data_IF_959131422451
#
_entry.id   IF_959131422451
#
_cell.length_a   1.000
_cell.length_b   1.000
_cell.length_c   1.000
_cell.angle_alpha   90.00
_cell.angle_beta   90.00
_cell.angle_gamma   90.00
#
_symmetry.space_group_name_H-M   'P 1'
#
loop_
_entity.id
_entity.type
_entity.pdbx_description
1 polymer ?
#
# COMPACT_ATOMS: atom_id res chain seq x y z
N UNK A 1 -15.90 -14.58 -8.12
CA UNK A 1 -16.43 -13.01 -7.62
C UNK A 1 -17.41 -13.03 -6.22
N UNK A 2 -18.08 -13.69 -6.46
CA UNK A 2 -19.08 -13.58 -5.30
C UNK A 2 -18.49 -14.24 -4.09
N UNK A 3 -18.19 -15.60 -4.57
CA UNK A 3 -17.13 -16.71 -3.45
C UNK A 3 -15.53 -15.89 -2.65
N UNK A 4 -15.12 -14.85 -3.71
CA UNK A 4 -14.20 -14.27 -3.74
C UNK A 4 -14.49 -13.22 -2.74
N UNK A 5 -15.54 -12.43 -3.02
CA UNK A 5 -15.90 -11.36 -2.26
C UNK A 5 -16.45 -11.58 -0.94
N UNK A 6 -17.01 -12.87 -0.71
CA UNK A 6 -17.28 -13.50 0.66
C UNK A 6 -15.70 -14.02 1.62
N UNK A 7 -14.62 -14.87 0.82
CA UNK A 7 -13.32 -14.71 1.51
C UNK A 7 -12.94 -13.30 1.51
N UNK A 8 -12.86 -12.60 1.07
CA UNK A 8 -12.18 -11.43 0.92
C UNK A 8 -12.99 -10.65 2.31
N UNK A 9 -13.63 -10.97 2.86
CA UNK A 9 -14.64 -9.74 4.12
C UNK A 9 -14.24 -10.82 5.22
N UNK A 10 -13.92 -12.17 4.95
CA UNK A 10 -13.76 -13.15 5.90
C UNK A 10 -12.02 -12.75 6.74
N UNK A 11 -11.46 -11.98 5.79
CA UNK A 11 -9.85 -12.54 5.63
C UNK A 11 -9.86 -12.26 7.48
N UNK A 12 -8.60 -12.12 7.77
CA UNK A 12 -7.92 -11.46 9.06
C UNK A 12 -6.50 -11.00 9.12
N UNK A 13 -6.05 -11.63 7.40
CA UNK A 13 -4.36 -10.68 7.95
C UNK A 13 -4.26 -10.37 6.15
N UNK A 14 -3.09 -9.24 5.93
CA UNK A 14 -2.73 -8.66 4.95
C UNK A 14 -2.38 -9.78 3.86
N UNK A 15 -1.57 -10.63 4.62
CA UNK A 15 -1.41 -12.54 3.31
C UNK A 15 -2.62 -13.31 3.13
N UNK A 16 -3.30 -13.25 3.89
CA UNK A 16 -4.70 -14.04 3.54
C UNK A 16 -5.26 -13.34 2.37
N UNK A 17 -5.55 -11.82 2.52
CA UNK A 17 -6.16 -11.05 1.30
C UNK A 17 -5.36 -10.83 -0.07
N UNK A 18 -4.11 -11.09 0.37
CA UNK A 18 -3.09 -11.03 -0.88
C UNK A 18 -2.76 -12.16 -1.76
N UNK A 19 -3.17 -13.19 -0.59
CA UNK A 19 -2.84 -14.42 -1.87
C UNK A 19 -4.40 -14.65 -2.42
N UNK A 20 -5.43 -14.91 -1.78
CA UNK A 20 -6.81 -14.75 -2.25
C UNK A 20 -6.97 -13.72 -3.54
N UNK A 21 -6.00 -12.13 -3.58
CA UNK A 21 -6.21 -11.46 -4.35
C UNK A 21 -5.32 -11.99 -5.83
N UNK A 22 -4.54 -12.72 -5.37
CA UNK A 22 -3.15 -12.62 -6.36
C UNK A 22 -4.33 -14.02 -7.39
N UNK A 23 -4.77 -15.01 -6.44
CA UNK A 23 -5.30 -15.94 -7.33
C UNK A 23 -6.14 -15.28 -7.71
N UNK A 24 -7.29 -14.75 -7.55
CA UNK A 24 -8.80 -13.91 -8.43
C UNK A 24 -7.82 -13.55 -9.69
N UNK A 25 -6.90 -12.36 -9.50
CA UNK A 25 -6.52 -11.65 -10.82
C UNK A 25 -5.81 -12.47 -11.26
N UNK A 26 -5.31 -13.23 -11.28
CA UNK A 26 -4.69 -14.60 -12.36
C UNK A 26 -5.58 -15.09 -13.33
N UNK A 27 -7.31 -15.62 -12.68
CA UNK A 27 -8.04 -16.06 -13.35
C UNK A 27 -8.55 -15.28 -15.08
N UNK A 28 -8.17 -13.69 -14.51
CA UNK A 28 -8.51 -12.55 -15.33
C UNK A 28 -6.80 -12.50 -16.01
N UNK A 29 -6.07 -13.33 -16.07
CA UNK A 29 -5.07 -13.31 -17.02
C UNK A 29 -3.85 -12.21 -16.21
N UNK A 30 -3.92 -11.94 -15.45
CA UNK A 30 -3.08 -10.73 -14.32
C UNK A 30 -2.40 -11.81 -13.53
N UNK A 31 -0.84 -11.73 -13.70
CA UNK A 31 -0.46 -13.12 -12.82
C UNK A 31 0.76 -12.58 -12.01
N UNK A 32 1.31 -11.23 -11.96
CA UNK A 32 2.26 -10.40 -11.42
C UNK A 32 1.42 -9.49 -10.94
N UNK A 33 1.25 -8.86 -9.86
CA UNK A 33 0.55 -7.67 -8.99
C UNK A 33 1.37 -6.73 -8.19
N UNK A 34 1.45 -5.43 -8.18
CA UNK A 34 1.95 -4.78 -7.44
C UNK A 34 0.72 -3.78 -6.78
N UNK A 35 0.51 -3.51 -5.38
CA UNK A 35 0.37 -2.86 -4.60
C UNK A 35 1.26 -1.77 -4.11
N UNK A 36 0.37 -0.21 -3.91
CA UNK A 36 1.19 0.31 -3.50
C UNK A 36 0.39 1.43 -2.22
N UNK A 37 0.50 1.30 -1.00
CA UNK A 37 -0.14 2.83 -0.61
C UNK A 37 0.37 3.52 0.76
N UNK A 38 0.07 4.43 0.81
CA UNK A 38 0.48 5.57 1.99
C UNK A 38 -0.56 6.15 2.70
N UNK A 39 -0.68 6.90 3.97
CA UNK A 39 -1.75 7.61 4.14
C UNK A 39 -0.72 9.14 4.88
N UNK A 40 0.65 9.13 4.54
CA UNK A 40 1.22 10.17 4.45
C UNK A 40 1.80 11.12 3.43
N UNK A 41 1.16 10.73 2.48
CA UNK A 41 1.69 11.84 1.44
C UNK A 41 1.51 12.70 1.21
N UNK A 42 2.43 14.08 0.68
CA UNK A 42 2.13 15.60 0.72
C UNK A 42 1.93 15.62 -0.93
N UNK A 43 2.05 16.83 -1.42
CA UNK A 43 2.62 17.47 -2.61
C UNK A 43 3.51 17.82 -3.16
N UNK A 44 4.99 17.32 -2.64
CA UNK A 44 6.42 17.12 -2.19
C UNK A 44 6.87 15.82 -3.15
N UNK A 45 6.03 14.50 -2.00
CA UNK A 45 6.74 13.11 -1.71
C UNK A 45 5.13 12.46 -1.10
N UNK A 46 5.67 11.25 -1.27
CA UNK A 46 5.08 10.11 -0.44
C UNK A 46 4.69 9.84 0.60
N UNK A 47 5.58 10.57 1.01
CA UNK A 47 6.01 10.07 2.88
C UNK A 47 7.30 9.22 2.99
N UNK A 48 7.50 8.47 3.98
CA UNK A 48 8.81 7.87 4.55
C UNK A 48 8.34 6.25 3.67
N UNK A 49 8.95 6.09 3.15
CA UNK A 49 8.96 4.56 2.19
C UNK A 49 8.74 3.25 3.42
N UNK A 50 9.37 3.54 4.51
CA UNK A 50 8.96 2.62 5.79
C UNK A 50 7.33 2.86 6.20
N UNK A 51 6.88 4.01 5.59
CA UNK A 51 4.91 4.09 6.62
C UNK A 51 4.01 3.51 5.37
N UNK A 52 4.90 2.88 3.90
CA UNK A 52 4.44 2.76 2.89
C UNK A 52 3.87 1.52 2.80
N UNK A 53 2.51 0.58 2.65
CA UNK A 53 2.67 -0.46 2.58
C UNK A 53 2.57 -1.39 0.92
N UNK A 54 3.56 -1.50 0.54
CA UNK A 54 3.77 -2.84 -0.25
C UNK A 54 3.21 -4.07 -0.18
N UNK A 55 2.94 -4.75 -1.44
CA UNK A 55 2.31 -6.07 -1.70
C UNK A 55 2.68 -6.31 -3.08
N UNK A 56 3.42 -7.28 -3.20
CA UNK A 56 3.79 -7.98 -4.56
C UNK A 56 3.94 -9.43 -4.47
N UNK A 57 3.34 -9.85 -5.99
CA UNK A 57 3.93 -11.19 -5.82
C UNK A 57 4.75 -11.68 -7.37
N UNK A 58 5.59 -10.73 -7.86
CA UNK A 58 6.47 -10.06 -8.49
C UNK A 58 7.91 -11.23 -8.08
N UNK A 59 9.09 -11.42 -8.37
CA UNK A 59 10.43 -11.80 -7.67
C UNK A 59 10.90 -10.79 -6.98
N UNK A 60 11.85 -11.31 -5.99
CA UNK A 60 12.31 -10.22 -5.35
C UNK A 60 13.82 -9.67 -6.29
N UNK A 61 14.17 -9.80 -7.31
CA UNK A 61 15.42 -8.85 -7.67
C UNK A 61 14.08 -7.97 -8.34
N UNK A 62 13.13 -8.06 -9.31
CA UNK A 62 11.83 -6.88 -9.54
C UNK A 62 11.75 -6.22 -8.70
N UNK A 63 11.44 -6.52 -7.51
CA UNK A 63 11.09 -5.67 -6.30
C UNK A 63 11.93 -4.79 -5.50
N UNK A 64 13.54 -5.56 -5.96
CA UNK A 64 14.78 -4.61 -4.80
C UNK A 64 15.09 -3.48 -5.76
N UNK A 65 14.85 -3.64 -7.24
CA UNK A 65 15.49 -2.99 -8.05
C UNK A 65 14.28 -1.94 -8.74
N UNK A 66 12.76 -2.11 -8.70
CA UNK A 66 12.06 -0.86 -8.85
C UNK A 66 11.21 -0.90 -7.98
N UNK A 67 11.39 -0.78 -6.34
CA UNK A 67 10.94 -0.65 -5.22
C UNK A 67 11.34 -0.41 -4.57
N UNK A 68 12.36 -0.98 -4.43
CA UNK A 68 13.88 -0.57 -2.90
C UNK A 68 14.54 0.27 -3.38
N UNK A 69 15.17 0.87 -5.08
CA UNK A 69 15.38 1.99 -5.58
C UNK A 69 14.73 2.84 -6.30
N UNK A 70 13.35 2.67 -5.78
CA UNK A 70 12.11 3.72 -6.21
C UNK A 70 12.12 4.11 -7.43
N UNK A 71 12.23 3.20 -8.29
CA UNK A 71 12.06 3.40 -9.77
C UNK A 71 10.90 4.02 -10.24
N UNK A 72 9.55 3.53 -9.40
CA UNK A 72 8.26 3.23 -9.83
C UNK A 72 7.69 5.31 -9.81
N UNK A 73 8.62 6.04 -8.98
CA UNK A 73 8.06 7.35 -8.81
C UNK A 73 8.72 8.23 -10.13
N UNK A 74 8.93 7.37 -10.59
CA UNK A 74 9.59 7.93 -11.94
C UNK A 74 8.76 7.37 -13.46
N UNK A 75 7.71 6.59 -13.36
CA UNK A 75 7.01 6.00 -13.86
C UNK A 75 6.03 6.86 -14.62
N UNK A 76 5.34 7.00 -16.42
CA UNK A 76 4.48 7.76 -16.61
C UNK A 76 3.38 7.43 -15.78
N UNK A 77 3.40 5.87 -15.56
CA UNK A 77 1.92 5.16 -14.81
C UNK A 77 1.98 6.21 -13.71
N UNK A 78 2.69 6.15 -12.67
CA UNK A 78 2.76 7.06 -11.13
C UNK A 78 2.36 8.17 -11.02
N UNK A 79 2.93 8.99 -11.84
CA UNK A 79 2.67 10.34 -12.59
C UNK A 79 1.13 10.79 -12.75
N UNK A 80 0.27 9.78 -13.94
CA UNK A 80 -0.74 9.61 -14.06
C UNK A 80 -1.75 9.35 -12.95
N UNK A 81 -1.30 8.51 -12.26
CA UNK A 81 -2.04 8.04 -10.95
C UNK A 81 -1.88 8.74 -9.84
N UNK A 82 -1.27 9.77 -9.64
CA UNK A 82 -1.44 11.05 -8.52
C UNK A 82 -2.37 11.91 -8.78
N UNK A 83 -2.87 12.23 -10.13
CA UNK A 83 -3.87 13.33 -10.43
C UNK A 83 -4.81 12.48 -10.94
N UNK A 84 -5.02 11.04 -10.92
CA UNK A 84 -6.67 10.76 -11.54
C UNK A 84 -6.65 9.37 -10.32
N UNK A 85 -7.85 9.41 -11.04
CA UNK A 85 -8.84 8.08 -9.87
C UNK A 85 -8.94 6.97 -10.99
N UNK A 86 -8.76 5.41 -10.80
CA UNK A 86 -10.05 4.64 -12.32
C UNK A 86 -8.20 4.01 -12.88
N UNK A 87 -8.77 3.54 -13.85
CA UNK A 87 -7.78 2.47 -14.43
C UNK A 87 -7.37 2.84 -15.71
N UNK A 88 -6.07 2.74 -15.90
CA UNK A 88 -5.45 2.99 -17.11
C UNK A 88 -4.43 1.66 -18.04
N UNK A 89 -4.78 1.48 -19.14
CA UNK A 89 -4.05 0.82 -20.01
C UNK A 89 -2.55 1.40 -20.25
N UNK A 90 -1.07 0.15 -20.06
CA UNK A 90 -0.02 0.21 -20.04
C UNK A 90 0.38 0.81 -21.60
N UNK A 91 -0.54 0.65 -22.68
CA UNK A 91 -0.65 0.77 -24.01
C UNK A 91 -0.45 2.69 -23.94
N UNK A 92 -1.40 2.74 -23.68
CA UNK A 92 -1.05 4.75 -23.68
C UNK A 92 -0.22 5.18 -23.13
N UNK A 93 0.69 4.75 -22.51
CA UNK A 93 2.03 5.11 -21.82
C UNK A 93 2.78 4.56 -22.86
N UNK A 94 3.35 3.32 -23.10
CA UNK A 94 4.35 3.02 -24.22
C UNK A 94 4.67 3.25 -25.30
N UNK A 95 3.47 3.92 -25.81
CA UNK A 95 3.17 4.57 -27.20
C UNK A 95 3.27 6.15 -27.28
N UNK A 96 3.83 6.31 -26.56
CA UNK A 96 4.16 7.90 -26.50
C UNK A 96 5.56 8.20 -25.85
N UNK A 97 6.11 7.87 -26.96
CA UNK A 97 7.86 7.34 -26.76
C UNK A 97 8.50 8.76 -26.99
N UNK A 98 7.63 9.59 -27.50
CA UNK A 98 8.69 11.33 -27.90
C UNK A 98 8.85 11.91 -27.06
N UNK A 99 8.33 11.93 -25.98
CA UNK A 99 8.30 12.83 -24.68
C UNK A 99 8.84 12.30 -23.22
N UNK A 100 9.97 10.79 -23.11
CA UNK A 100 10.27 10.16 -22.20
C UNK A 100 11.74 10.48 -22.47
N UNK A 101 12.16 10.76 -21.02
CA UNK A 101 13.15 11.07 -20.00
C UNK A 101 14.18 9.80 -20.45
N UNK A 102 15.59 10.00 -19.96
CA UNK A 102 16.33 8.89 -20.42
C UNK A 102 16.16 7.84 -19.19
N UNK A 103 15.49 8.21 -18.11
CA UNK A 103 15.81 7.20 -17.00
C UNK A 103 14.05 6.69 -17.07
N UNK A 104 13.37 7.78 -17.85
CA UNK A 104 12.02 6.52 -18.44
C UNK A 104 12.56 5.34 -19.59
N UNK A 105 12.83 5.36 -20.46
CA UNK A 105 13.57 4.80 -20.98
C UNK A 105 14.35 3.37 -20.53
N UNK A 106 15.18 4.03 -19.71
CA UNK A 106 15.90 2.96 -18.71
C UNK A 106 14.84 1.91 -17.91
N UNK A 107 14.12 2.44 -17.39
CA UNK A 107 12.87 1.96 -16.72
C UNK A 107 11.90 0.88 -17.28
N UNK A 108 11.72 1.25 -18.58
CA UNK A 108 10.76 0.63 -19.53
C UNK A 108 11.68 -0.85 -20.17
N UNK A 109 12.76 -0.51 -20.38
CA UNK A 109 13.72 -1.48 -20.95
C UNK A 109 14.13 -2.45 -19.51
N UNK A 110 13.88 -1.98 -18.51
CA UNK A 110 14.40 -3.01 -17.20
C UNK A 110 12.93 -3.93 -17.32
N UNK A 111 11.81 -3.02 -17.28
CA UNK A 111 10.52 -3.89 -16.97
C UNK A 111 10.60 -4.95 -18.61
N UNK A 112 10.83 -4.37 -19.27
CA UNK A 112 10.52 -5.73 -20.65
C UNK A 112 11.66 -6.17 -20.46
N UNK A 113 13.09 -6.56 -19.80
CA UNK A 113 13.78 -7.36 -19.14
C UNK A 113 13.27 -8.78 -18.25
N UNK A 114 12.32 -8.21 -17.52
CA UNK A 114 11.54 -8.97 -16.60
C UNK A 114 10.22 -9.29 -17.03
N UNK A 115 10.28 -9.11 -18.35
CA UNK A 115 8.60 -9.42 -18.63
C UNK A 115 7.56 -8.97 -17.92
N UNK A 116 7.65 -7.59 -17.97
CA UNK A 116 6.74 -6.35 -17.85
C UNK A 116 6.19 -5.56 -18.62
N UNK A 117 5.60 -6.13 -19.39
CA UNK A 117 5.50 -5.67 -21.06
C UNK A 117 3.68 -4.66 -21.06
N UNK A 118 2.86 -5.86 -19.94
CA UNK A 118 1.21 -5.57 -20.77
C UNK A 118 0.48 -5.76 -19.27
N UNK A 119 -0.37 -4.52 -19.44
CA UNK A 119 -1.24 -4.43 -18.04
C UNK A 119 -2.23 -3.54 -18.09
N UNK A 120 -2.23 -2.86 -16.74
CA UNK A 120 -3.41 -1.74 -16.14
C UNK A 120 -2.62 -1.16 -14.83
N UNK A 121 -2.93 0.11 -14.68
CA UNK A 121 -2.33 0.15 -13.04
C UNK A 121 -4.14 0.76 -12.85
N UNK A 122 -4.19 0.79 -11.80
CA UNK A 122 -5.69 1.31 -10.77
C UNK A 122 -5.17 2.36 -9.88
N UNK A 123 -5.07 3.54 -9.96
CA UNK A 123 -5.57 4.67 -8.76
C UNK A 123 -6.41 4.69 -8.27
N UNK A 124 -6.59 4.45 -7.10
CA UNK A 124 -7.98 4.42 -6.02
C UNK A 124 -7.70 5.74 -5.51
N UNK A 125 -9.42 5.66 -5.34
CA UNK A 125 -9.84 6.93 -4.66
C UNK A 125 -9.58 7.13 -3.82
N UNK A 126 -8.89 8.72 -3.06
CA UNK A 126 -8.29 8.50 -1.68
C UNK A 126 -9.25 9.38 -0.62
N UNK A 127 -9.36 8.14 0.32
CA UNK A 127 -10.59 8.80 1.48
C UNK A 127 -9.95 10.31 1.78
N UNK A 128 -8.85 10.32 1.75
CA UNK A 128 -8.13 12.11 2.12
C UNK A 128 -7.03 12.62 1.34
N UNK A 129 -6.71 13.53 1.81
CA UNK A 129 -5.47 14.86 0.75
C UNK A 129 -4.43 13.43 0.96
N UNK A 130 -4.14 12.96 2.02
CA UNK A 130 -2.99 12.46 2.75
C UNK A 130 -2.72 11.04 2.27
N UNK A 131 -3.99 10.48 1.70
CA UNK A 131 -4.05 8.68 1.31
C UNK A 131 -3.55 9.11 -0.21
N UNK A 132 -2.59 7.74 -0.70
CA UNK A 132 -2.73 7.58 -2.00
C UNK A 132 -2.37 6.15 -2.31
N UNK A 133 -3.63 5.15 -2.69
CA UNK A 133 -3.25 4.06 -3.36
C UNK A 133 -3.77 3.79 -4.36
N UNK A 134 -2.31 2.46 -5.53
CA UNK A 134 -2.60 2.04 -6.46
C UNK A 134 -2.27 0.75 -6.56
N UNK A 135 -2.70 0.09 -7.44
CA UNK A 135 -2.38 -1.18 -7.98
C UNK A 135 -1.76 -1.56 -9.60
N UNK A 136 -0.99 -2.24 -9.71
CA UNK A 136 -0.39 -2.70 -11.30
C UNK A 136 -0.66 -4.22 -10.97
N UNK A 137 -1.46 -4.13 -12.37
CA UNK A 137 -1.37 -5.69 -13.06
C UNK A 137 -1.40 -6.28 -14.01
N UNK A 138 -0.05 -6.53 -13.66
CA UNK A 138 0.96 -7.18 -15.05
C UNK A 138 0.20 -8.34 -15.38
N UNK A 139 -0.17 -8.39 -16.73
CA UNK A 139 -0.17 -9.34 -17.55
C UNK A 139 0.37 -10.82 -17.70
N UNK A 140 0.03 -12.02 -17.48
CA UNK A 140 1.07 -12.97 -17.97
C UNK A 140 1.76 -13.26 -19.21
N UNK A 141 2.50 -13.83 -18.89
CA UNK A 141 3.63 -13.87 -20.15
C UNK A 141 2.78 -14.52 -21.10
N UNK A 142 3.10 -13.78 -22.97
CA UNK A 142 2.53 -14.44 -23.99
C UNK A 142 1.63 -13.70 -24.68
N UNK A 143 0.73 -13.22 -23.35
CA UNK A 143 -0.57 -11.74 -23.84
C UNK A 143 0.68 -10.23 -23.67
N UNK A 144 0.15 -10.00 -25.29
CA UNK A 144 0.23 -8.99 -25.11
C UNK A 144 -0.61 -7.32 -24.80
N UNK A 145 -0.55 -6.09 -25.00
CA UNK A 145 -1.27 -5.06 -24.60
C UNK A 145 -3.04 -4.82 -25.53
N UNK A 146 -2.80 -5.87 -26.36
CA UNK A 146 -4.15 -5.50 -27.39
C UNK A 146 -5.04 -6.84 -26.69
N UNK A 147 -4.19 -7.61 -26.62
CA UNK A 147 -5.40 -9.07 -25.47
C UNK A 147 -5.31 -8.59 -24.16
N UNK A 148 -4.94 -7.68 -23.70
CA UNK A 148 -5.10 -7.17 -22.37
C UNK A 148 -6.40 -5.99 -22.35
N UNK A 149 -6.29 -5.64 -23.16
CA UNK A 149 -7.40 -4.49 -23.61
C UNK A 149 -8.99 -4.85 -23.97
N UNK A 150 -8.60 -6.18 -24.51
CA UNK A 150 -9.75 -7.22 -24.88
C UNK A 150 -10.29 -7.59 -23.68
N UNK A 151 -9.46 -8.10 -23.20
CA UNK A 151 -9.99 -8.63 -21.30
C UNK A 151 -10.25 -7.49 -20.48
N UNK A 152 -9.76 -6.11 -20.28
CA UNK A 152 -10.61 -5.11 -20.19
C UNK A 152 -11.98 -4.58 -20.69
N UNK A 153 -11.94 -4.43 -21.77
CA UNK A 153 -13.23 -3.93 -22.42
C UNK A 153 -14.11 -5.37 -21.87
N UNK A 154 -13.91 -6.43 -21.63
CA UNK A 154 -14.64 -7.36 -21.73
C UNK A 154 -15.28 -7.50 -19.60
N UNK A 155 -14.49 -7.38 -18.94
CA UNK A 155 -13.92 -7.55 -17.72
C UNK A 155 -13.93 -6.29 -16.79
N UNK A 156 -13.30 -5.41 -17.22
CA UNK A 156 -12.60 -4.05 -16.66
C UNK A 156 -13.25 -3.42 -15.41
N UNK A 157 -14.56 -3.84 -15.82
CA UNK A 157 -15.94 -3.31 -14.30
C UNK A 157 -15.08 -3.85 -13.25
N UNK A 158 -15.63 -4.96 -13.65
CA UNK A 158 -15.60 -6.50 -12.40
C UNK A 158 -14.23 -6.31 -11.99
N UNK A 159 -13.40 -6.38 -12.58
CA UNK A 159 -11.58 -5.92 -12.22
C UNK A 159 -11.31 -4.79 -11.27
N UNK A 160 -11.75 -3.85 -12.13
CA UNK A 160 -11.42 -2.54 -11.17
C UNK A 160 -12.44 -2.83 -9.69
N UNK A 161 -13.95 -3.29 -9.67
CA UNK A 161 -14.65 -3.53 -8.60
C UNK A 161 -13.79 -4.53 -7.72
N UNK A 162 -13.31 -5.16 -7.66
CA UNK A 162 -13.02 -6.57 -6.90
C UNK A 162 -11.24 -5.57 -6.34
N UNK A 163 -10.47 -5.02 -7.06
CA UNK A 163 -9.31 -4.13 -6.80
C UNK A 163 -9.68 -3.08 -5.59
N UNK A 164 -11.02 -2.65 -5.80
CA UNK A 164 -11.67 -1.49 -5.00
C UNK A 164 -11.71 -1.97 -3.49
N UNK A 165 -12.28 -3.36 -3.80
CA UNK A 165 -12.93 -4.48 -2.49
C UNK A 165 -11.73 -4.90 -1.38
N UNK A 166 -10.46 -5.62 -2.52
CA UNK A 166 -9.01 -5.52 -2.26
C UNK A 166 -8.45 -4.21 -0.82
N UNK A 167 -8.62 -2.99 -1.46
CA UNK A 167 -7.86 -2.21 -0.88
C UNK A 167 -8.81 -1.52 0.00
N UNK A 168 -10.11 -2.08 0.65
CA UNK A 168 -10.72 -1.07 1.41
C UNK A 168 -10.81 -2.21 2.57
N UNK A 169 -10.55 -3.68 1.96
CA UNK A 169 -9.77 -4.59 3.36
C UNK A 169 -8.59 -4.42 3.66
N UNK A 170 -7.84 -4.27 2.61
CA UNK A 170 -6.25 -3.72 3.31
C UNK A 170 -6.40 -2.81 4.04
N UNK A 171 -7.09 -1.30 3.89
CA UNK A 171 -6.81 -0.52 4.79
C UNK A 171 -7.54 -1.29 5.99
N UNK A 172 -8.46 -1.62 6.20
CA UNK A 172 -9.31 -1.53 7.31
C UNK A 172 -8.72 -2.73 8.76
N UNK A 173 -7.85 -3.68 7.57
CA UNK A 173 -6.54 -4.50 8.36
C UNK A 173 -5.72 -4.11 9.12
N UNK A 174 -4.71 -4.50 10.50
CA UNK A 174 -3.57 -4.38 10.96
C UNK A 174 -2.62 -3.91 9.86
N UNK A 175 -1.74 -2.65 9.87
CA UNK A 175 -0.71 -2.64 8.45
C UNK A 175 0.44 -3.32 9.53
N UNK A 176 1.11 -4.07 9.39
CA UNK A 176 2.75 -4.23 10.17
C UNK A 176 3.66 -3.38 8.97
N UNK A 177 4.48 -2.01 8.92
CA UNK A 177 4.77 -1.30 8.12
C UNK A 177 6.40 -2.39 8.51
N UNK A 178 7.88 -1.55 7.46
CA UNK A 178 9.19 -2.43 7.72
C UNK A 178 9.60 -1.96 9.10
N UNK A 179 8.94 -0.88 10.13
CA UNK A 179 8.97 -0.76 11.44
C UNK A 179 8.99 -1.81 11.98
N UNK A 180 9.50 -1.72 12.93
CA UNK A 180 9.41 -2.97 14.64
C UNK A 180 7.60 -2.24 14.77
N UNK A 181 6.99 -3.71 15.30
CA UNK A 181 5.62 -3.08 15.69
C UNK A 181 6.12 -2.79 16.99
N UNK A 182 4.74 -2.16 17.60
CA UNK A 182 4.73 -1.67 19.27
C UNK A 182 4.62 -2.86 20.21
N UNK A 183 5.45 -3.01 21.34
CA UNK A 183 4.71 -3.80 22.09
C UNK A 183 3.56 -3.47 22.82
N UNK A 184 2.63 -4.52 23.24
CA UNK A 184 1.70 -4.37 24.07
C UNK A 184 1.44 -3.16 25.14
N UNK A 185 2.37 -3.25 26.12
CA UNK A 185 2.67 -1.73 27.07
C UNK A 185 2.81 -0.57 26.21
N UNK A 186 3.22 -0.35 24.61
CA UNK A 186 3.66 0.96 24.49
C UNK A 186 2.47 1.14 23.89
N UNK A 187 1.68 0.20 23.16
CA UNK A 187 -0.03 0.69 22.57
C UNK A 187 -0.89 0.74 23.79
N UNK A 188 -1.38 -0.12 24.73
CA UNK A 188 -2.16 0.45 25.95
C UNK A 188 -1.48 2.00 26.57
N UNK A 189 -0.23 2.11 26.61
CA UNK A 189 0.12 3.89 27.07
C UNK A 189 -0.26 4.60 25.94
N UNK A 190 0.04 4.30 24.57
CA UNK A 190 -0.63 5.58 23.60
C UNK A 190 -2.11 5.80 23.28
N UNK A 191 -3.00 4.48 23.77
CA UNK A 191 -4.20 4.59 23.81
C UNK A 191 -4.90 5.47 24.97
N UNK A 192 -4.50 5.39 25.88
CA UNK A 192 -4.89 6.17 26.62
C UNK A 192 -4.41 8.00 26.58
N UNK A 193 -3.37 8.05 26.08
CA UNK A 193 -3.10 9.43 25.91
C UNK A 193 -3.70 9.77 24.50
N UNK A 194 -4.10 8.87 23.57
CA UNK A 194 -5.22 9.13 23.02
C UNK A 194 -6.80 9.35 23.53
N UNK A 195 -6.80 9.03 24.32
CA UNK A 195 -8.16 8.91 25.43
C UNK A 195 -8.11 10.27 26.30
N UNK A 196 -7.14 10.69 25.90
CA UNK A 196 -6.70 12.61 26.63
C UNK A 196 -6.57 12.63 28.28
N UNK A 197 -6.18 11.28 28.80
CA UNK A 197 -5.28 10.96 30.15
C UNK A 197 -4.12 11.03 29.87
N UNK A 198 -3.91 12.08 31.85
CA UNK A 198 -2.40 12.71 31.60
C UNK A 198 -1.42 11.63 32.10
N UNK A 199 -0.25 11.40 31.87
CA UNK A 199 0.78 10.51 32.54
C UNK A 199 0.97 9.99 34.15
N UNK A 200 0.00 10.81 34.90
CA UNK A 200 -0.03 10.80 36.19
C UNK A 200 -1.32 9.76 36.52
N UNK A 201 -2.16 9.98 35.59
CA UNK A 201 -3.50 9.17 35.52
C UNK A 201 -3.29 7.61 35.30
N UNK A 202 -2.63 7.89 33.66
CA UNK A 202 -1.56 6.57 33.37
C UNK A 202 -0.88 6.02 34.48
N UNK A 203 0.14 6.42 34.98
CA UNK A 203 0.49 6.04 35.94
C UNK A 203 -0.27 5.25 36.81
N UNK A 204 -0.80 5.75 37.29
CA UNK A 204 -2.28 5.11 38.40
C UNK A 204 -3.14 4.09 37.78
N UNK A 205 -3.43 4.10 36.60
CA UNK A 205 -3.86 2.85 36.02
C UNK A 205 -2.89 1.71 35.43
N UNK A 206 -2.14 2.23 35.48
CA UNK A 206 -1.21 0.81 35.21
C UNK A 206 -0.24 0.29 36.05
N UNK A 207 -0.44 1.05 37.47
CA UNK A 207 0.26 1.19 38.61
C UNK A 207 1.76 0.61 38.65
N UNK A 208 2.18 2.00 37.42
CA UNK A 208 3.57 1.94 37.36
C UNK A 208 3.98 3.66 37.59
N UNK A 209 4.82 4.14 37.36
CA UNK A 209 5.45 5.07 37.56
C UNK A 209 5.33 6.37 36.46
N UNK A 210 5.05 7.53 36.90
CA UNK A 210 5.22 8.68 35.67
C UNK A 210 6.52 8.42 34.90
N UNK A 211 7.56 7.91 35.01
CA UNK A 211 8.75 7.72 34.57
C UNK A 211 8.78 6.93 33.65
N UNK A 212 7.99 5.55 33.81
CA UNK A 212 7.89 4.29 33.36
C UNK A 212 6.86 4.49 32.30
N UNK A 213 6.25 5.30 32.37
CA UNK A 213 5.15 5.52 31.17
C UNK A 213 5.53 6.64 30.23
N UNK A 214 6.37 7.75 30.49
CA UNK A 214 7.50 8.58 29.63
C UNK A 214 8.39 7.86 28.73
N UNK A 215 9.26 6.37 29.50
CA UNK A 215 9.92 5.65 28.64
C UNK A 215 9.03 4.74 27.92
N UNK A 216 8.07 4.43 27.88
CA UNK A 216 6.81 3.48 27.09
C UNK A 216 6.65 4.64 25.92
N UNK A 217 5.88 5.93 26.24
CA UNK A 217 6.23 6.95 24.91
C UNK A 217 7.15 7.44 24.51
N UNK A 218 8.15 6.86 25.10
CA UNK A 218 9.67 7.70 24.28
C UNK A 218 9.77 6.35 23.35
N UNK A 219 9.97 5.16 23.77
CA UNK A 219 10.19 4.01 23.01
C UNK A 219 9.51 3.56 21.66
N UNK A 220 7.87 4.19 21.83
CA UNK A 220 6.89 4.17 21.31
C UNK A 220 7.39 4.87 20.11
N UNK A 221 7.80 6.23 19.91
CA UNK A 221 8.02 7.52 19.38
C UNK A 221 9.18 6.91 18.26
N UNK A 222 10.29 6.43 19.38
CA UNK A 222 11.70 6.05 18.33
C UNK A 222 10.71 4.60 17.55
N UNK A 223 10.24 3.49 17.81
CA UNK A 223 9.60 2.67 16.78
C UNK A 223 8.55 3.36 15.81
N UNK A 224 7.72 3.81 15.88
CA UNK A 224 7.32 4.91 15.09
C UNK A 224 8.10 5.90 13.92
N UNK A 225 9.18 6.15 14.29
CA UNK A 225 10.11 7.22 13.96
C UNK A 225 9.84 8.62 13.64
N UNK A 226 8.65 8.95 14.81
CA UNK A 226 8.07 10.31 15.08
C UNK A 226 8.93 11.04 16.39
N UNK A 227 9.09 11.87 16.39
CA UNK A 227 9.23 13.11 17.74
C UNK A 227 8.23 13.29 18.34
N UNK A 228 6.88 13.61 18.25
CA UNK A 228 5.55 13.53 19.21
C UNK A 228 5.00 12.56 19.40
N UNK A 229 3.77 12.87 21.02
CA UNK A 229 3.46 11.50 21.22
C UNK A 229 1.89 11.89 19.97
N UNK A 230 1.64 13.30 19.65
CA UNK A 230 0.24 13.30 19.39
C UNK A 230 1.00 12.68 17.33
N UNK A 231 1.85 12.67 16.83
CA UNK A 231 1.83 12.32 16.18
C UNK A 231 2.27 10.52 15.89
N UNK A 232 3.05 9.86 16.99
CA UNK A 232 2.61 8.79 17.55
C UNK A 232 1.24 7.67 17.33
N UNK A 233 0.36 9.05 18.07
CA UNK A 233 -0.69 8.52 17.92
C UNK A 233 -1.77 8.32 16.75
N UNK A 234 -1.67 8.96 15.99
CA UNK A 234 -2.12 9.62 15.00
C UNK A 234 -1.91 8.34 13.70
N UNK A 235 -0.20 8.40 13.64
CA UNK A 235 0.27 7.13 12.96
C UNK A 235 -0.05 5.59 13.41
N UNK A 236 0.50 5.72 14.56
CA UNK A 236 -0.41 4.16 15.36
C UNK A 236 -1.83 4.08 14.76
N UNK A 237 -2.67 4.85 15.27
CA UNK A 237 -4.17 5.09 14.54
C UNK A 237 -4.23 4.69 12.97
N UNK A 238 -3.23 5.37 12.25
CA UNK A 238 -3.48 4.84 10.90
C UNK A 238 -2.93 3.47 10.49
N UNK A 239 -2.43 2.87 11.35
CA UNK A 239 -1.45 1.63 10.92
C UNK A 239 -2.26 0.76 11.41
N UNK A 240 -3.89 1.06 12.02
CA UNK A 240 -4.45 0.55 12.69
C UNK A 240 -3.87 -0.72 13.79
N UNK A 241 -3.03 -0.04 14.95
CA UNK A 241 -2.34 -0.22 15.83
C UNK A 241 -2.85 -0.23 17.27
N UNK A 242 -3.45 0.78 17.24
CA UNK A 242 -4.30 1.21 18.04
C UNK A 242 -5.92 0.97 18.42
N UNK A 243 -6.87 0.42 19.42
CA UNK A 243 -8.18 0.63 19.29
C UNK A 243 -8.32 -0.35 18.37
N UNK A 244 -7.94 -1.28 18.62
CA UNK A 244 -8.44 -2.51 17.18
C UNK A 244 -9.62 -3.40 18.63
N UNK A 245 -9.56 -3.49 19.75
CA UNK A 245 -10.46 -4.51 20.74
C UNK A 245 -11.95 -4.51 20.30
#
# INVERSE_FOLDING_TARGET
MLDYLDALAHAETLEDVWNLHCEEMARYGFDRLLYGYTRFITEETLGEFEDAVFLTNHDSAYFDRFIGERLFLQTPMFRWARHHGGARSWGDFWDDTQGLSEKEKEIIAFNRQMNVTAGYSISFANPSPRAFGMISLTARSGLDQADVDEIWGRDGRVIEAINHMAHLKIMSLPHRTARAGLSDRQREVLEWVGEGKSNLDIATILGVTVATVEKHLRLAREKLGVETTAHAILKASFQNQIFQD
#
